data_IF_113822351166
#
_entry.id   IF_113822351166
#
_cell.length_a   1.000
_cell.length_b   1.000
_cell.length_c   1.000
_cell.angle_alpha   90.00
_cell.angle_beta   90.00
_cell.angle_gamma   90.00
#
_symmetry.space_group_name_H-M   'P 1'
#
loop_
_entity.id
_entity.type
_entity.pdbx_description
1 polymer ?
#
# COMPACT_ATOMS: atom_id res chain seq x y z
N UNK A 1 -11.58 -13.84 11.02
CA UNK A 1 -12.23 -12.09 12.26
C UNK A 1 -12.29 -11.58 11.47
N UNK A 2 -13.15 -10.12 11.62
CA UNK A 2 -12.84 -8.54 11.15
C UNK A 2 -13.45 -8.06 12.50
N UNK A 3 -12.26 -7.05 12.48
CA UNK A 3 -12.97 -6.02 13.90
C UNK A 3 -12.80 -5.00 12.97
N UNK A 4 -13.34 -4.12 13.60
CA UNK A 4 -14.33 -2.32 13.59
C UNK A 4 -13.44 -1.89 14.31
N UNK A 5 -12.51 -0.81 13.80
CA UNK A 5 -11.31 0.39 14.43
C UNK A 5 -12.29 1.52 14.54
N UNK A 6 -13.00 1.89 15.73
CA UNK A 6 -13.02 3.37 15.48
C UNK A 6 -12.08 4.18 16.04
N UNK A 7 -11.66 5.19 15.11
CA UNK A 7 -10.39 6.56 15.78
C UNK A 7 -11.60 7.73 15.52
N UNK A 8 -10.50 8.87 16.01
CA UNK A 8 -10.74 9.98 16.08
C UNK A 8 -10.78 10.73 14.54
N UNK A 9 -10.69 10.15 13.64
CA UNK A 9 -9.76 10.38 12.37
C UNK A 9 -10.77 9.75 11.25
N UNK A 10 -11.69 8.63 12.01
CA UNK A 10 -12.46 7.97 10.88
C UNK A 10 -12.63 6.68 11.13
N UNK A 11 -13.25 5.46 10.92
CA UNK A 11 -13.28 3.97 10.76
C UNK A 11 -12.99 3.37 10.11
N UNK A 12 -11.84 1.95 10.11
CA UNK A 12 -11.95 1.12 9.37
C UNK A 12 -11.92 -0.27 10.17
N UNK A 13 -11.24 -1.49 9.11
CA UNK A 13 -11.49 -2.57 9.50
C UNK A 13 -10.04 -3.37 9.67
N UNK A 14 -10.09 -3.98 10.68
CA UNK A 14 -9.14 -5.22 10.18
C UNK A 14 -9.58 -6.51 10.08
N UNK A 15 -9.32 -6.78 8.94
CA UNK A 15 -9.41 -8.41 8.84
C UNK A 15 -8.43 -9.52 8.91
N UNK A 16 -8.54 -10.26 9.71
CA UNK A 16 -7.79 -11.34 10.51
C UNK A 16 -8.21 -13.00 10.08
N UNK A 17 -7.98 -12.73 8.44
CA UNK A 17 -7.92 -14.46 7.92
C UNK A 17 -7.50 -15.19 7.44
N UNK A 18 -6.99 -16.39 7.41
CA UNK A 18 -6.10 -17.14 6.74
C UNK A 18 -6.34 -17.11 5.31
N UNK A 19 -5.33 -16.91 4.08
CA UNK A 19 -5.45 -16.29 3.11
C UNK A 19 -6.75 -15.00 2.47
N UNK A 20 -7.06 -14.30 2.92
CA UNK A 20 -7.29 -13.20 2.95
C UNK A 20 -6.95 -12.34 2.07
N UNK A 21 -5.31 -12.63 1.36
CA UNK A 21 -4.55 -12.08 0.36
C UNK A 21 -5.00 -12.29 -1.24
N UNK A 22 -6.20 -13.38 -1.03
CA UNK A 22 -6.64 -14.16 -2.17
C UNK A 22 -7.53 -13.31 -2.66
N UNK A 23 -8.31 -12.62 -2.25
CA UNK A 23 -9.54 -11.90 -2.39
C UNK A 23 -9.65 -10.43 -1.57
N UNK A 24 -8.38 -9.95 -1.91
CA UNK A 24 -8.92 -8.49 -1.02
C UNK A 24 -9.76 -7.38 -1.76
N UNK A 25 -10.55 -7.86 -3.15
CA UNK A 25 -11.09 -6.91 -3.43
C UNK A 25 -12.43 -6.89 -2.42
N UNK A 26 -12.96 -7.83 -1.80
CA UNK A 26 -13.81 -7.67 -1.06
C UNK A 26 -13.77 -6.74 -0.17
N UNK A 27 -12.70 -6.37 -0.18
CA UNK A 27 -12.61 -5.23 1.07
C UNK A 27 -12.29 -3.52 1.04
N UNK A 28 -11.99 -3.85 -0.59
CA UNK A 28 -11.15 -2.23 -0.97
C UNK A 28 -11.67 -2.16 -2.27
N UNK A 29 -12.26 -0.88 -3.36
CA UNK A 29 -12.10 -0.97 -4.26
C UNK A 29 -11.02 -0.43 -5.35
N UNK A 30 -10.63 -1.58 -6.13
CA UNK A 30 -9.71 -1.88 -6.80
C UNK A 30 -9.47 -1.60 -8.40
N UNK A 31 -11.14 -0.73 -8.94
CA UNK A 31 -11.33 -0.13 -9.62
C UNK A 31 -10.52 1.43 -10.00
N UNK A 32 -9.24 1.30 -9.65
CA UNK A 32 -8.63 2.54 -9.68
C UNK A 32 -7.15 2.43 -8.97
N UNK A 33 -6.19 3.69 -9.81
CA UNK A 33 -4.93 3.25 -9.62
C UNK A 33 -4.30 2.82 -8.72
N UNK A 34 -3.39 1.38 -8.29
CA UNK A 34 -3.13 1.31 -7.46
C UNK A 34 -1.83 1.44 -6.83
N UNK A 35 -0.99 1.72 -5.95
CA UNK A 35 0.61 2.37 -5.78
C UNK A 35 0.92 1.07 -4.51
N UNK A 36 1.15 0.07 -5.04
CA UNK A 36 1.76 -1.14 -4.12
C UNK A 36 3.26 -1.11 -3.68
N UNK A 37 3.50 -0.55 -2.45
CA UNK A 37 4.88 -0.58 -1.41
C UNK A 37 5.30 -1.55 -0.89
N UNK A 38 6.51 -1.96 -1.43
CA UNK A 38 6.85 -3.46 -0.75
C UNK A 38 8.13 -3.14 -0.84
N UNK A 39 8.60 -4.32 -0.13
CA UNK A 39 10.10 -4.81 0.11
C UNK A 39 10.48 -6.27 -0.59
N UNK A 40 11.80 -6.47 -0.70
CA UNK A 40 13.05 -7.21 -1.42
C UNK A 40 12.50 -8.31 -0.74
N UNK A 41 12.57 -8.60 0.67
CA UNK A 41 12.03 -9.40 1.53
C UNK A 41 10.52 -10.10 1.56
N UNK A 42 9.24 -9.34 0.96
CA UNK A 42 8.36 -9.90 0.52
C UNK A 42 8.83 -10.97 -0.54
N UNK A 43 7.56 -11.51 -0.37
CA UNK A 43 7.83 -13.00 -1.30
C UNK A 43 7.12 -12.58 -2.67
N UNK A 44 7.62 -12.72 -4.00
CA UNK A 44 7.29 -12.21 -5.31
C UNK A 44 5.65 -12.62 -5.54
N UNK A 45 5.19 -13.69 -5.31
CA UNK A 45 4.53 -14.96 -5.23
C UNK A 45 3.00 -13.44 -4.90
N UNK A 46 3.33 -12.72 -3.50
CA UNK A 46 2.29 -11.93 -2.74
C UNK A 46 1.94 -11.16 -3.88
N UNK A 47 3.39 -10.25 -4.40
CA UNK A 47 3.10 -8.99 -4.88
C UNK A 47 2.21 -9.51 -6.35
N UNK A 48 2.02 -10.77 -6.65
CA UNK A 48 1.36 -10.90 -8.10
C UNK A 48 0.35 -11.35 -7.53
N UNK A 49 -0.27 -12.20 -6.71
CA UNK A 49 -1.44 -12.00 -6.04
C UNK A 49 -2.22 -10.71 -6.19
N UNK A 50 -1.57 -9.72 -5.50
CA UNK A 50 -2.18 -8.21 -5.25
C UNK A 50 -2.04 -7.88 -6.47
N UNK A 51 -1.30 -7.45 -7.23
CA UNK A 51 -1.55 -7.63 -8.87
C UNK A 51 -2.28 -7.80 -9.98
N UNK A 52 -2.66 -9.24 -9.73
CA UNK A 52 -3.46 -9.81 -10.14
C UNK A 52 -4.85 -9.57 -10.17
N UNK A 53 -5.03 -8.95 -8.79
CA UNK A 53 -6.42 -8.68 -8.21
C UNK A 53 -6.46 -6.62 -8.61
N UNK A 54 -5.82 -6.38 -9.02
CA UNK A 54 -5.75 -4.80 -9.27
C UNK A 54 -5.68 -4.62 -10.76
N UNK A 55 -6.83 -3.83 -11.01
CA UNK A 55 -7.32 -2.83 -12.79
C UNK A 55 -6.21 -1.85 -13.63
N UNK A 56 -5.21 -1.53 -12.53
CA UNK A 56 -4.36 -0.92 -12.90
C UNK A 56 -3.46 -0.97 -11.93
N UNK A 57 -2.24 -1.50 -11.63
CA UNK A 57 -1.15 -1.35 -10.16
C UNK A 57 0.24 -1.12 -11.08
N UNK A 58 0.81 -0.01 -10.34
CA UNK A 58 2.30 0.01 -10.31
C UNK A 58 2.67 -0.31 -8.88
N UNK A 59 3.95 -0.98 -8.66
CA UNK A 59 4.98 -0.92 -7.87
C UNK A 59 5.85 -0.02 -7.28
N UNK A 60 6.25 0.06 -6.24
CA UNK A 60 7.75 0.32 -5.81
C UNK A 60 8.42 -0.47 -4.55
N UNK A 61 9.35 -1.45 -5.52
CA UNK A 61 10.12 -2.48 -4.24
C UNK A 61 11.14 -1.22 -3.42
N UNK A 62 11.42 -1.51 -2.55
CA UNK A 62 12.65 -0.74 -1.67
C UNK A 62 13.46 -2.02 -0.88
N UNK A 63 14.49 -1.33 -0.61
CA UNK A 63 15.53 -2.39 -0.09
C UNK A 63 14.49 -2.69 1.84
N UNK A 64 15.01 -4.39 1.86
CA UNK A 64 14.39 -4.99 3.29
C UNK A 64 15.19 -3.75 4.30
N UNK A 65 14.46 -3.71 5.40
CA UNK A 65 14.57 -3.28 7.09
C UNK A 65 14.96 -1.97 6.99
N UNK A 66 14.88 -1.12 8.15
CA UNK A 66 14.87 0.38 8.38
C UNK A 66 15.41 1.13 7.93
N UNK A 67 16.72 0.52 6.91
CA UNK A 67 17.30 1.21 5.98
C UNK A 67 16.49 2.12 4.87
N UNK A 68 15.27 1.58 5.00
CA UNK A 68 14.08 1.75 3.76
C UNK A 68 13.59 3.65 4.20
N UNK A 69 13.60 3.28 5.61
CA UNK A 69 13.02 4.84 6.59
C UNK A 69 13.81 5.95 5.94
N UNK A 70 14.19 5.90 4.89
CA UNK A 70 14.70 7.06 4.15
C UNK A 70 14.22 8.33 3.87
N UNK A 71 14.18 9.87 4.04
CA UNK A 71 13.25 10.83 3.15
C UNK A 71 13.98 10.45 1.31
N UNK A 72 14.79 9.75 1.06
CA UNK A 72 15.06 9.62 0.18
C UNK A 72 14.36 8.43 -0.91
N UNK A 73 14.09 7.01 -0.08
CA UNK A 73 13.22 6.23 -0.10
C UNK A 73 11.11 6.92 -0.51
N UNK A 74 11.16 7.68 0.74
CA UNK A 74 10.19 8.52 0.38
C UNK A 74 9.64 8.93 -0.96
N UNK A 75 10.89 9.90 -1.19
CA UNK A 75 10.57 11.07 -2.03
C UNK A 75 10.23 9.94 -3.61
N UNK A 76 11.61 8.89 -3.81
CA UNK A 76 10.99 8.37 -4.51
C UNK A 76 9.63 7.59 -4.67
N UNK A 77 9.07 6.98 -4.17
CA UNK A 77 7.85 6.34 -3.69
C UNK A 77 7.00 7.98 -4.69
N UNK A 78 7.19 9.20 -4.21
CA UNK A 78 5.93 9.94 -4.51
C UNK A 78 6.35 10.15 -5.61
N UNK A 79 7.54 10.65 -6.28
CA UNK A 79 8.20 10.50 -7.40
C UNK A 79 7.45 9.43 -8.40
N UNK A 80 7.24 8.20 -8.42
CA UNK A 80 6.91 7.09 -8.74
C UNK A 80 5.42 7.48 -9.21
N UNK A 81 4.37 7.84 -7.73
CA UNK A 81 3.16 8.40 -8.03
C UNK A 81 3.13 9.62 -8.93
N UNK A 82 3.90 10.49 -9.04
CA UNK A 82 3.71 11.87 -9.65
C UNK A 82 3.77 10.85 -11.19
N UNK A 83 4.67 10.44 -11.48
CA UNK A 83 4.70 10.37 -12.95
C UNK A 83 3.83 9.17 -13.40
N UNK A 84 3.51 8.39 -12.90
CA UNK A 84 2.37 7.41 -12.84
C UNK A 84 0.94 8.46 -13.13
N UNK A 85 0.79 9.50 -12.73
CA UNK A 85 -0.17 10.27 -12.64
C UNK A 85 -1.31 9.87 -11.64
N UNK A 86 -1.00 9.40 -10.33
CA UNK A 86 -1.78 9.65 -9.17
C UNK A 86 -2.72 10.65 -8.81
N UNK A 87 -3.66 10.29 -8.25
CA UNK A 87 -4.55 10.85 -8.33
C UNK A 87 -5.64 10.97 -6.74
N UNK A 88 -5.96 11.92 -5.99
CA UNK A 88 -6.74 11.51 -5.01
C UNK A 88 -7.42 10.58 -4.31
N UNK A 89 -8.34 9.71 -4.70
CA UNK A 89 -9.25 9.04 -5.17
C UNK A 89 -8.09 7.72 -5.42
N UNK A 90 -7.05 7.63 -6.05
CA UNK A 90 -6.32 6.33 -6.17
C UNK A 90 -6.01 5.84 -4.86
N UNK A 91 -5.11 4.66 -5.03
CA UNK A 91 -5.65 3.73 -3.73
C UNK A 91 -3.69 3.45 -3.66
N UNK A 92 -3.39 3.69 -2.60
CA UNK A 92 -1.58 3.19 -1.64
C UNK A 92 -1.83 1.74 -0.66
N UNK A 93 -1.35 0.81 -1.14
CA UNK A 93 -1.14 -0.91 -0.39
C UNK A 93 0.33 -0.50 0.14
N UNK A 94 0.51 -1.01 0.95
CA UNK A 94 1.58 -1.50 1.98
C UNK A 94 1.42 -2.81 1.84
N UNK A 95 2.14 -3.33 0.95
CA UNK A 95 2.69 -5.06 1.03
C UNK A 95 3.56 -5.41 1.82
N UNK A 96 3.69 -5.66 3.28
CA UNK A 96 5.13 -6.04 3.99
C UNK A 96 4.69 -6.16 5.49
N UNK A 97 6.38 -6.02 5.95
CA UNK A 97 5.89 -5.81 7.54
C UNK A 97 5.69 -3.90 8.14
N UNK A 98 5.71 -4.13 9.44
CA UNK A 98 6.10 -2.74 9.99
C UNK A 98 7.01 -1.33 9.58
N UNK A 99 8.18 -1.97 9.01
CA UNK A 99 8.62 -0.76 8.02
C UNK A 99 8.22 -0.52 6.73
N UNK A 100 7.91 -1.59 6.34
CA UNK A 100 6.68 -0.89 4.49
C UNK A 100 5.31 -0.48 5.23
N UNK A 101 4.68 -0.09 6.12
CA UNK A 101 3.72 0.04 6.40
C UNK A 101 3.84 1.52 7.04
N UNK A 102 4.94 1.72 7.74
CA UNK A 102 5.50 2.99 7.82
C UNK A 102 5.70 4.00 7.16
N UNK A 103 6.15 3.62 5.79
CA UNK A 103 6.75 4.10 4.98
C UNK A 103 5.56 4.73 3.93
N UNK A 104 4.58 3.14 3.67
CA UNK A 104 3.25 3.24 3.01
C UNK A 104 2.07 4.71 3.57
N UNK A 105 2.05 4.68 5.08
CA UNK A 105 1.40 5.54 5.49
C UNK A 105 1.73 6.41 5.54
N UNK A 106 3.55 7.19 5.34
CA UNK A 106 3.72 8.41 5.58
C UNK A 106 3.71 8.31 4.00
N UNK A 107 3.67 7.76 2.89
CA UNK A 107 3.53 8.40 1.62
C UNK A 107 1.96 8.62 0.98
N UNK A 108 0.89 7.98 1.62
CA UNK A 108 -0.44 8.11 1.72
C UNK A 108 -0.98 9.26 2.39
N UNK A 109 -0.74 9.40 3.86
CA UNK A 109 -0.74 10.44 4.39
C UNK A 109 0.04 11.94 3.91
N UNK A 110 0.73 12.06 3.36
CA UNK A 110 1.22 13.55 2.71
C UNK A 110 1.18 13.68 1.39
N UNK A 111 0.82 12.39 0.43
CA UNK A 111 0.84 12.80 -1.04
C UNK A 111 -1.12 13.24 -1.36
N UNK A 112 -1.00 14.63 -2.17
CA UNK A 112 -1.71 15.35 -1.94
C UNK A 112 -2.20 16.05 -0.72
N UNK A 113 -1.74 15.36 0.31
CA UNK A 113 -1.83 16.13 1.38
C UNK A 113 -3.10 15.08 1.52
N UNK A 114 -2.87 13.75 1.46
CA UNK A 114 -3.84 12.71 1.66
C UNK A 114 -4.94 11.81 0.95
N UNK A 115 -4.61 10.92 0.62
CA UNK A 115 -5.08 9.88 0.29
C UNK A 115 -5.43 8.60 0.63
#
# INVERSE_FOLDING_TARGET
MIIDVNSSQGTYQIILKRGSLNDIKKYCDFNRKVMIITDEGVPKKYLETVKSQCKLSNEVIVKQGESSKSIKTYEYCLKEMLNNNFNRNDLVIALGGGVVGDLAGFVASTYMRGI
#
